data_IF_167879627328
#
_entry.id   IF_167879627328
#
_cell.length_a   1.000
_cell.length_b   1.000
_cell.length_c   1.000
_cell.angle_alpha   90.00
_cell.angle_beta   90.00
_cell.angle_gamma   90.00
#
_symmetry.space_group_name_H-M   'P 1'
#
loop_
_entity.id
_entity.type
_entity.pdbx_description
1 polymer ?
#
# COMPACT_ATOMS: atom_id res chain seq x y z
N UNK A 1 -2.46 3.89 -6.93
CA UNK A 1 -2.54 3.72 -5.95
C UNK A 1 -3.33 3.92 -5.01
N UNK A 2 -4.03 3.45 -3.71
CA UNK A 2 -4.90 3.96 -2.63
C UNK A 2 -4.20 3.96 -1.23
N UNK A 3 -3.93 4.75 -0.82
CA UNK A 3 -3.27 5.00 0.99
C UNK A 3 -4.94 5.09 1.35
N UNK A 4 -5.37 3.87 1.95
CA UNK A 4 -6.12 3.20 2.72
C UNK A 4 -6.06 3.47 3.92
N UNK A 5 -4.85 3.99 4.96
CA UNK A 5 -4.90 4.68 5.94
C UNK A 5 -3.39 5.44 6.01
N UNK A 6 -3.68 6.60 7.20
CA UNK A 6 -2.30 7.25 7.23
C UNK A 6 -1.60 7.00 8.25
N UNK A 7 -2.09 6.43 9.26
CA UNK A 7 -1.33 6.19 10.58
C UNK A 7 -0.48 4.80 10.18
N UNK A 8 0.27 4.33 10.76
CA UNK A 8 1.77 3.42 10.99
C UNK A 8 1.85 2.56 12.04
N UNK A 9 2.31 1.66 12.30
CA UNK A 9 2.73 1.26 13.77
C UNK A 9 4.31 1.55 13.53
N UNK A 10 4.95 2.26 12.80
CA UNK A 10 6.05 2.70 13.11
C UNK A 10 6.03 4.10 12.78
N UNK A 11 7.49 4.25 13.28
CA UNK A 11 7.83 6.18 13.28
C UNK A 11 8.64 6.36 12.69
N UNK A 12 8.64 6.06 11.36
CA UNK A 12 9.93 5.78 10.41
C UNK A 12 10.39 7.40 9.69
N UNK A 13 11.60 7.92 10.45
CA UNK A 13 12.12 9.99 10.12
C UNK A 13 11.46 9.99 8.71
N UNK A 14 12.26 9.41 7.61
CA UNK A 14 11.90 9.62 6.62
C UNK A 14 10.81 8.95 5.97
N UNK A 15 9.59 8.97 6.30
CA UNK A 15 8.38 8.57 5.71
C UNK A 15 7.61 9.20 4.73
N UNK A 16 7.70 8.41 3.41
CA UNK A 16 7.00 8.82 2.50
C UNK A 16 6.15 9.33 2.66
N UNK A 17 5.10 8.59 3.24
CA UNK A 17 3.41 9.08 2.96
C UNK A 17 3.75 9.90 4.57
N UNK A 18 4.44 10.27 5.40
CA UNK A 18 3.96 11.32 6.17
C UNK A 18 3.68 10.80 7.57
N UNK A 19 3.47 9.08 7.78
CA UNK A 19 2.53 8.95 8.35
C UNK A 19 2.83 8.72 10.31
N UNK A 20 4.05 9.31 10.61
CA UNK A 20 4.60 10.16 11.71
C UNK A 20 3.44 11.12 12.04
N UNK A 21 3.30 12.31 11.16
CA UNK A 21 2.77 13.34 11.47
C UNK A 21 1.17 13.70 10.64
N UNK A 22 0.75 13.00 10.25
CA UNK A 22 -0.09 12.95 9.54
C UNK A 22 -1.49 12.47 10.63
N UNK A 23 -2.71 13.15 10.44
CA UNK A 23 -3.72 12.60 11.05
C UNK A 23 -3.97 11.27 11.00
N UNK A 24 -4.46 10.59 12.31
CA UNK A 24 -5.27 9.06 12.41
C UNK A 24 -6.20 9.25 10.91
N UNK A 25 -6.12 8.45 10.37
CA UNK A 25 -7.50 8.35 9.24
C UNK A 25 -7.27 6.96 8.89
N UNK A 26 -8.76 6.26 8.26
CA UNK A 26 -8.54 5.20 7.61
C UNK A 26 -9.63 5.61 6.71
N UNK A 27 -9.72 5.30 5.30
CA UNK A 27 -10.49 5.69 4.23
C UNK A 27 -11.76 4.47 4.33
N UNK A 28 -13.28 5.30 4.62
CA UNK A 28 -14.15 4.88 4.60
C UNK A 28 -14.20 3.54 3.92
N UNK A 29 -14.99 2.78 3.93
CA UNK A 29 -15.40 1.40 2.68
C UNK A 29 -16.17 2.18 1.68
N UNK A 30 -17.21 2.74 1.55
CA UNK A 30 -18.31 3.23 0.98
C UNK A 30 -17.61 4.54 -0.10
N UNK A 31 -16.37 5.28 0.51
CA UNK A 31 -15.75 5.85 -0.34
C UNK A 31 -15.02 5.55 -1.23
N UNK A 32 -14.08 4.18 -0.69
CA UNK A 32 -12.88 3.56 -1.60
C UNK A 32 -14.07 2.96 -3.01
N UNK A 33 -15.12 2.49 -2.37
CA UNK A 33 -15.46 1.83 -3.35
C UNK A 33 -16.92 2.59 -4.58
N UNK A 34 -17.05 3.91 -3.55
CA UNK A 34 -17.33 4.72 -4.57
C UNK A 34 -16.14 5.41 -5.88
N UNK A 35 -14.54 5.63 -5.11
CA UNK A 35 -13.84 5.48 -5.96
C UNK A 35 -13.23 4.82 -6.44
N UNK A 36 -13.64 3.74 -6.38
CA UNK A 36 -13.17 2.51 -7.92
C UNK A 36 -14.65 2.64 -8.56
N UNK A 37 -15.59 2.43 -8.36
CA UNK A 37 -16.92 2.73 -9.58
C UNK A 37 -16.26 4.07 -10.59
N UNK A 38 -15.98 4.93 -9.64
CA UNK A 38 -15.61 5.70 -10.85
C UNK A 38 -14.61 5.44 -11.32
N UNK A 39 -13.52 4.85 -10.79
CA UNK A 39 -12.59 4.52 -11.71
C UNK A 39 -12.51 3.65 -13.17
N UNK A 40 -13.32 2.43 -12.91
CA UNK A 40 -13.63 1.43 -13.40
C UNK A 40 -14.43 2.12 -14.35
N UNK A 41 -15.33 3.22 -13.85
CA UNK A 41 -15.96 3.69 -15.52
C UNK A 41 -14.89 4.48 -16.24
N UNK A 42 -14.15 5.58 -15.81
CA UNK A 42 -13.27 5.96 -16.48
C UNK A 42 -12.49 5.17 -17.41
N UNK A 43 -12.02 4.13 -16.52
CA UNK A 43 -10.39 2.89 -17.21
C UNK A 43 -11.23 2.17 -18.40
N UNK A 44 -12.94 2.33 -18.05
CA UNK A 44 -13.25 0.97 -18.73
C UNK A 44 -12.75 -0.38 -18.10
N UNK A 45 -12.72 -0.89 -16.85
CA UNK A 45 -11.95 -1.69 -15.89
C UNK A 45 -10.33 -1.69 -16.42
N UNK A 46 -9.77 -1.07 -17.81
CA UNK A 46 -8.42 -0.81 -18.03
C UNK A 46 -7.02 -0.90 -17.18
N UNK A 47 -7.30 -1.48 -16.41
CA UNK A 47 -6.16 -1.46 -15.02
C UNK A 47 -4.78 -2.06 -15.22
N UNK A 48 -3.78 -1.80 -15.37
CA UNK A 48 -2.78 -2.84 -15.49
C UNK A 48 -2.57 -3.21 -14.11
N UNK A 49 -2.08 -2.14 -12.49
CA UNK A 49 -2.32 -2.56 -11.38
C UNK A 49 -2.88 -1.88 -10.17
N UNK A 50 -3.22 -2.30 -9.26
CA UNK A 50 -3.71 -1.73 -8.29
C UNK A 50 -3.24 -2.25 -7.00
N UNK A 51 -2.64 -1.18 -5.97
CA UNK A 51 -1.97 -1.18 -4.69
C UNK A 51 -3.06 -0.59 -3.62
N UNK A 52 -2.94 -1.01 -2.81
CA UNK A 52 -3.32 -0.81 -1.57
C UNK A 52 -2.27 -0.51 -0.37
N UNK A 53 -2.00 0.89 -0.45
CA UNK A 53 -0.48 1.27 0.81
C UNK A 53 -1.30 2.31 1.68
N UNK A 54 -0.44 3.37 2.36
CA UNK A 54 -1.05 4.17 3.35
C UNK A 54 -0.02 4.30 4.32
N UNK A 55 -0.15 4.62 5.72
CA UNK A 55 0.93 4.00 6.88
C UNK A 55 0.77 2.67 6.46
N UNK A 56 0.27 2.09 7.47
CA UNK A 56 0.64 0.62 7.24
C UNK A 56 -1.31 0.48 6.97
N UNK A 57 -1.39 -0.28 5.62
CA UNK A 57 -2.31 -1.42 5.27
C UNK A 57 -3.32 -1.86 6.29
N UNK A 58 -2.35 -2.73 7.08
CA UNK A 58 -2.78 -4.12 7.85
C UNK A 58 -4.03 -3.74 9.12
N UNK A 59 -3.51 -2.30 9.49
CA UNK A 59 -4.14 -1.52 10.67
C UNK A 59 -6.06 -1.15 9.81
N UNK A 60 -5.73 -1.23 8.75
CA UNK A 60 -7.27 -0.79 8.17
C UNK A 60 -8.13 -1.85 8.98
N UNK A 61 -8.81 -1.55 9.78
CA UNK A 61 -10.33 -2.60 10.42
C UNK A 61 -11.07 -3.24 9.49
N UNK A 62 -11.31 -2.73 7.94
CA UNK A 62 -12.20 -3.48 6.99
C UNK A 62 -11.08 -4.03 6.01
N UNK A 63 -9.93 -3.97 6.07
CA UNK A 63 -8.83 -4.88 5.38
C UNK A 63 -9.51 -5.57 4.22
N UNK A 64 -10.28 -6.75 5.00
CA UNK A 64 -11.24 -7.96 4.38
C UNK A 64 -11.92 -7.47 3.20
N UNK A 65 -12.99 -6.35 3.70
CA UNK A 65 -13.99 -6.00 2.78
C UNK A 65 -13.63 -4.89 1.42
N UNK A 66 -12.29 -4.44 1.55
CA UNK A 66 -11.75 -3.52 0.90
C UNK A 66 -10.95 -4.49 -0.34
N UNK A 67 -10.53 -5.75 0.16
CA UNK A 67 -10.14 -6.72 -0.39
C UNK A 67 -10.88 -7.09 -1.74
N UNK A 68 -12.14 -7.33 -1.36
CA UNK A 68 -13.39 -8.41 -1.61
C UNK A 68 -14.06 -7.16 -3.00
N UNK A 69 -14.24 -6.16 -1.94
CA UNK A 69 -14.70 -4.63 -3.28
C UNK A 69 -13.65 -4.41 -4.10
N UNK A 70 -12.37 -4.33 -4.13
CA UNK A 70 -11.33 -4.09 -5.02
C UNK A 70 -11.00 -5.46 -6.07
N UNK A 71 -11.25 -6.83 -5.86
CA UNK A 71 -11.27 -8.09 -6.61
C UNK A 71 -12.53 -7.28 -7.20
N UNK A 72 -14.08 -7.40 -7.13
CA UNK A 72 -15.21 -7.24 -7.54
C UNK A 72 -15.13 -6.39 -8.89
N UNK A 73 -14.56 -5.17 -8.61
CA UNK A 73 -14.20 -3.66 -9.53
C UNK A 73 -13.20 -4.25 -10.40
N UNK A 74 -12.33 -4.87 -10.36
CA UNK A 74 -10.97 -4.94 -11.10
C UNK A 74 -10.31 -6.49 -10.95
N UNK A 75 -10.86 -7.50 -11.43
CA UNK A 75 -10.71 -9.08 -11.17
C UNK A 75 -9.50 -9.20 -12.28
N UNK A 76 -9.12 -8.70 -13.17
CA UNK A 76 -8.31 -8.67 -14.25
C UNK A 76 -6.68 -7.92 -13.62
N UNK A 77 -6.63 -6.91 -13.03
CA UNK A 77 -5.92 -6.19 -12.52
C UNK A 77 -4.69 -6.68 -11.85
N UNK A 78 -3.75 -6.57 -11.59
CA UNK A 78 -2.75 -7.20 -10.67
C UNK A 78 -2.71 -6.24 -9.38
N UNK A 79 -3.48 -6.86 -8.39
CA UNK A 79 -3.45 -6.30 -6.97
C UNK A 79 -2.44 -6.58 -5.84
N UNK A 80 -2.06 -5.47 -5.17
CA UNK A 80 -1.32 -5.42 -4.05
C UNK A 80 -1.38 -4.89 -3.33
N UNK A 81 -1.09 -5.13 -2.22
CA UNK A 81 -1.05 -4.67 -0.60
C UNK A 81 0.44 -4.44 -0.04
N UNK A 82 0.63 -3.43 0.37
CA UNK A 82 2.44 -2.80 0.48
C UNK A 82 2.37 -2.30 1.28
N UNK A 83 2.73 -3.21 2.23
CA UNK A 83 2.95 -3.24 4.11
C UNK A 83 4.15 -3.26 4.57
N UNK A 84 5.01 -2.97 5.66
CA UNK A 84 5.96 -3.22 6.50
C UNK A 84 6.17 -4.68 6.63
N UNK A 85 4.96 -5.31 6.68
CA UNK A 85 5.27 -7.08 7.16
C UNK A 85 5.56 -7.13 8.77
N UNK A 86 5.21 -6.62 9.68
CA UNK A 86 4.87 -6.81 11.18
C UNK A 86 3.73 -7.38 11.84
N UNK A 87 2.65 -7.00 10.88
CA UNK A 87 1.23 -7.11 11.38
C UNK A 87 0.89 -8.47 10.40
N UNK A 88 1.88 -9.01 9.77
CA UNK A 88 1.36 -10.47 9.09
C UNK A 88 0.90 -11.59 9.97
N UNK A 89 1.95 -11.32 11.50
CA UNK A 89 1.34 -12.93 12.36
C UNK A 89 0.21 -12.49 12.60
N UNK A 90 -0.42 -11.26 12.90
CA UNK A 90 -1.63 -11.01 13.84
C UNK A 90 -2.91 -11.35 12.62
N UNK A 91 -2.75 -11.58 11.35
CA UNK A 91 -3.61 -11.51 10.74
C UNK A 91 -4.15 -12.90 10.79
N UNK A 92 -5.87 -13.11 10.64
CA UNK A 92 -6.66 -14.12 10.47
C UNK A 92 -6.36 -15.04 9.09
N UNK A 93 -6.63 -16.37 9.62
CA UNK A 93 -6.40 -17.27 8.08
C UNK A 93 -7.81 -16.13 7.01
N UNK A 94 -8.46 -15.71 7.13
CA UNK A 94 -9.35 -15.63 6.39
C UNK A 94 -9.12 -14.29 5.74
N UNK A 95 -8.02 -13.46 6.06
CA UNK A 95 -7.01 -12.54 5.34
C UNK A 95 -6.70 -13.20 4.22
N UNK A 96 -5.63 -14.46 4.62
CA UNK A 96 -4.79 -15.07 3.65
C UNK A 96 -5.66 -15.56 2.67
N UNK A 97 -6.52 -16.66 2.88
CA UNK A 97 -7.36 -17.31 1.84
C UNK A 97 -8.26 -15.92 1.43
N UNK A 98 -8.47 -15.10 1.52
CA UNK A 98 -9.31 -14.01 0.72
C UNK A 98 -8.07 -13.16 -0.19
N UNK A 99 -6.58 -13.21 0.48
CA UNK A 99 -5.65 -12.68 -1.01
C UNK A 99 -5.39 -14.10 -1.55
N UNK A 100 -5.30 -14.76 -1.62
CA UNK A 100 -5.13 -16.14 -2.38
C UNK A 100 -6.10 -16.32 -3.56
N UNK A 101 -7.54 -16.21 -2.75
CA UNK A 101 -8.53 -16.35 -3.61
C UNK A 101 -8.23 -15.45 -4.33
N UNK A 102 -8.28 -14.26 -4.41
CA UNK A 102 -8.17 -12.95 -5.51
C UNK A 102 -7.03 -12.70 -5.70
N UNK A 103 -6.07 -13.41 -5.72
CA UNK A 103 -4.85 -13.44 -6.66
C UNK A 103 -4.05 -11.79 -5.95
N UNK A 104 -3.81 -11.29 -4.68
CA UNK A 104 -3.55 -10.58 -3.88
C UNK A 104 -2.27 -10.33 -4.06
N UNK A 105 -1.14 -9.63 -4.31
CA UNK A 105 0.16 -9.95 -3.67
C UNK A 105 0.24 -9.15 -2.76
N UNK A 106 0.92 -9.76 -1.39
CA UNK A 106 1.99 -9.01 -0.66
C UNK A 106 3.02 -8.83 -0.81
N UNK A 107 3.23 -7.71 -0.81
CA UNK A 107 4.44 -7.46 -0.96
C UNK A 107 5.44 -5.97 0.38
N UNK A 108 6.24 -7.20 1.10
CA UNK A 108 6.09 -6.33 2.07
C UNK A 108 7.70 -5.48 2.28
N UNK A 109 8.55 -4.76 2.91
CA UNK A 109 9.72 -4.14 3.33
C UNK A 109 10.22 -4.88 4.03
N UNK A 110 11.39 -5.26 4.16
CA UNK A 110 12.37 -5.81 5.50
C UNK A 110 12.80 -4.84 6.03
N UNK A 111 11.84 -4.42 7.17
CA UNK A 111 12.54 -3.78 8.34
C UNK A 111 13.46 -4.57 9.31
N UNK A 112 14.51 -5.39 8.90
CA UNK A 112 15.63 -5.80 9.89
C UNK A 112 16.41 -5.88 10.67
N UNK A 113 16.57 -4.28 11.27
CA UNK A 113 16.56 -3.66 12.53
C UNK A 113 15.58 -3.47 13.18
N UNK A 114 14.49 -4.01 13.22
CA UNK A 114 12.88 -3.84 13.90
C UNK A 114 12.89 -4.67 14.92
N UNK A 115 13.11 -4.42 15.91
CA UNK A 115 12.83 -5.83 17.29
C UNK A 115 11.86 -6.52 17.10
N UNK A 116 12.02 -7.84 16.64
CA UNK A 116 10.64 -8.23 16.84
C UNK A 116 10.26 -8.31 15.24
N UNK A 117 11.03 -7.85 14.62
CA UNK A 117 10.87 -8.53 12.67
C UNK A 117 10.30 -9.56 12.72
N UNK A 118 9.37 -10.23 12.03
CA UNK A 118 9.24 -11.39 11.00
C UNK A 118 10.39 -12.00 10.81
N UNK A 119 11.01 -12.99 10.98
CA UNK A 119 12.12 -13.76 10.05
C UNK A 119 11.47 -14.07 8.54
N UNK A 120 12.69 -14.65 7.83
CA UNK A 120 12.53 -14.76 6.46
C UNK A 120 11.44 -16.27 6.31
N UNK A 121 11.28 -16.91 7.26
CA UNK A 121 11.05 -18.29 7.52
C UNK A 121 9.61 -18.25 8.18
N UNK A 122 9.49 -17.33 8.40
CA UNK A 122 7.81 -16.83 8.73
C UNK A 122 7.11 -16.71 7.49
N UNK A 123 7.96 -15.61 6.73
CA UNK A 123 7.08 -15.65 5.41
C UNK A 123 6.97 -16.88 4.55
N UNK A 124 7.99 -17.51 4.12
CA UNK A 124 7.66 -18.81 3.52
C UNK A 124 6.94 -19.88 3.93
N UNK A 125 6.48 -19.56 5.42
CA UNK A 125 5.41 -20.64 6.09
C UNK A 125 4.33 -20.31 5.43
N UNK A 126 4.08 -18.85 5.79
CA UNK A 126 2.78 -18.44 4.80
C UNK A 126 2.57 -18.89 3.46
N UNK A 127 3.69 -18.66 2.89
CA UNK A 127 3.62 -18.98 0.97
C UNK A 127 2.95 -20.34 0.75
N UNK A 128 3.70 -21.15 1.80
CA UNK A 128 3.40 -22.81 1.75
C UNK A 128 2.05 -22.55 2.43
N UNK A 129 1.72 -22.68 3.44
CA UNK A 129 0.39 -23.13 3.74
C UNK A 129 -0.80 -22.76 3.79
N UNK A 130 -1.00 -21.38 2.48
CA UNK A 130 -1.48 -20.27 2.29
C UNK A 130 -1.80 -20.63 0.65
N UNK A 131 -0.46 -20.52 0.27
CA UNK A 131 -0.27 -20.71 -1.83
C UNK A 131 -0.28 -18.77 -2.24
N UNK A 132 -0.40 -18.49 -1.15
CA UNK A 132 0.18 -16.80 -1.54
C UNK A 132 1.21 -16.12 -1.99
N UNK A 133 0.76 -15.54 -2.97
CA UNK A 133 2.05 -14.98 -3.75
C UNK A 133 2.71 -13.67 -2.84
N UNK A 134 3.87 -13.60 -1.60
CA UNK A 134 4.15 -12.66 -1.01
C UNK A 134 5.92 -12.79 -1.21
N UNK A 135 6.27 -11.27 -1.58
CA UNK A 135 7.62 -10.77 -1.51
C UNK A 135 8.04 -10.03 -1.00
N UNK A 136 9.38 -9.78 -0.90
CA UNK A 136 9.83 -8.40 -0.61
C UNK A 136 10.42 -7.40 -1.43
N UNK A 137 10.28 -6.27 -0.53
CA UNK A 137 11.40 -5.25 -1.63
C UNK A 137 12.57 -5.75 -1.68
N UNK A 138 13.28 -4.89 -2.40
CA UNK A 138 15.02 -5.38 -2.11
C UNK A 138 15.61 -5.26 -0.86
N UNK A 139 16.48 -6.53 -0.52
CA UNK A 139 16.88 -7.20 0.69
C UNK A 139 17.36 -6.22 1.74
N UNK A 140 17.71 -5.09 1.85
CA UNK A 140 18.07 -3.63 2.47
C UNK A 140 17.68 -2.94 2.26
N UNK A 141 16.22 -2.37 3.01
CA UNK A 141 16.04 -0.76 2.98
C UNK A 141 17.00 0.51 3.72
N UNK A 142 18.11 0.21 3.47
CA UNK A 142 19.15 1.05 4.01
C UNK A 142 19.04 2.52 3.88
N UNK A 143 18.24 2.72 2.72
CA UNK A 143 18.31 4.24 2.06
C UNK A 143 16.97 4.45 2.03
N UNK A 144 16.54 5.63 2.56
CA UNK A 144 15.36 6.49 2.80
C UNK A 144 15.47 7.19 1.98
N UNK A 145 14.75 7.47 0.83
CA UNK A 145 14.84 8.66 -0.23
C UNK A 145 14.67 10.12 0.53
N UNK A 146 15.47 10.77 0.54
CA UNK A 146 15.28 12.02 1.12
C UNK A 146 14.26 13.09 0.64
N UNK A 147 13.01 13.50 0.83
CA UNK A 147 12.28 13.77 0.52
C UNK A 147 12.49 15.40 0.82
N UNK A 148 12.48 16.04 0.20
CA UNK A 148 12.89 17.65 0.66
C UNK A 148 11.56 18.22 1.16
N UNK A 149 11.65 18.66 2.52
CA UNK A 149 10.76 18.60 3.31
C UNK A 149 11.06 20.69 3.71
N UNK A 150 11.66 21.25 3.08
CA UNK A 150 11.98 22.74 2.84
C UNK A 150 10.53 23.40 3.10
N UNK A 151 10.43 24.65 3.45
CA UNK A 151 9.47 25.62 3.49
C UNK A 151 9.96 26.86 1.81
N UNK A 152 10.96 26.37 1.58
CA UNK A 152 11.78 27.66 0.60
C UNK A 152 10.92 27.09 -0.50
N UNK A 153 10.09 28.14 -1.17
CA UNK A 153 9.30 28.45 -2.74
C UNK A 153 10.85 28.04 -3.57
N UNK A 154 10.65 26.53 -4.23
CA UNK A 154 11.44 26.19 -5.13
C UNK A 154 10.45 26.00 -6.43
N UNK A 155 10.79 25.96 -7.73
CA UNK A 155 10.36 25.80 -8.98
C UNK A 155 9.81 24.64 -9.10
N UNK A 156 8.42 24.45 -8.98
CA UNK A 156 7.43 23.70 -8.44
C UNK A 156 7.78 22.13 -10.03
N UNK A 157 7.67 23.26 -11.39
CA UNK A 157 7.56 22.43 -12.24
C UNK A 157 9.22 22.03 -12.32
N UNK A 158 10.43 22.49 -11.98
CA UNK A 158 11.79 21.75 -12.26
C UNK A 158 11.54 20.55 -11.36
N UNK A 159 10.71 20.69 -9.86
CA UNK A 159 10.43 19.33 -8.87
C UNK A 159 9.96 18.43 -9.94
N UNK A 160 9.33 18.92 -10.61
CA UNK A 160 8.26 18.02 -11.05
C UNK A 160 8.96 16.85 -11.90
N UNK A 161 9.74 17.86 -13.07
CA UNK A 161 10.15 17.02 -13.45
C UNK A 161 11.45 16.45 -13.75
N UNK A 162 12.01 16.69 -12.30
CA UNK A 162 13.46 15.97 -11.49
C UNK A 162 12.77 14.58 -10.82
N UNK A 163 11.28 14.20 -10.65
CA UNK A 163 10.52 13.19 -10.00
C UNK A 163 10.57 12.40 -10.63
N UNK A 164 11.65 11.66 -10.44
CA UNK A 164 11.55 9.69 -10.94
C UNK A 164 10.63 9.19 -11.19
N UNK A 165 9.45 9.55 -9.91
CA UNK A 165 8.28 8.86 -9.89
C UNK A 165 6.95 8.95 -10.12
N UNK A 166 7.10 10.84 -10.90
CA UNK A 166 6.14 10.93 -11.71
C UNK A 166 5.32 9.95 -12.08
N UNK A 167 5.54 9.68 -13.39
CA UNK A 167 5.24 8.38 -13.80
C UNK A 167 4.60 7.25 -13.06
N UNK A 168 3.69 6.89 -12.60
CA UNK A 168 3.29 5.64 -12.35
C UNK A 168 2.71 6.26 -10.66
N UNK A 169 3.06 7.03 -10.42
CA UNK A 169 2.92 7.18 -8.86
C UNK A 169 1.54 7.92 -8.50
N UNK A 170 0.47 7.64 -9.28
CA UNK A 170 -0.84 8.16 -8.76
C UNK A 170 -1.37 7.60 -7.81
N UNK A 171 -2.21 8.66 -6.73
CA UNK A 171 -3.16 8.43 -5.98
C UNK A 171 -4.29 8.31 -5.67
N UNK A 172 -4.97 7.56 -5.67
CA UNK A 172 -6.80 8.03 -5.59
C UNK A 172 -7.35 8.08 -3.71
N UNK A 173 -7.56 9.22 -3.79
CA UNK A 173 -8.54 9.32 -2.74
C UNK A 173 -9.46 10.55 -2.57
N UNK A 174 -11.11 9.96 -2.29
CA UNK A 174 -12.11 11.03 -2.49
C UNK A 174 -12.38 11.09 -3.55
N UNK A 175 -12.45 10.63 -4.57
CA UNK A 175 -12.39 11.31 -6.20
C UNK A 175 -11.50 12.42 -6.24
N UNK A 176 -10.27 12.17 -5.61
CA UNK A 176 -9.23 13.18 -6.24
C UNK A 176 -8.38 12.09 -6.69
N UNK A 177 -7.45 12.50 -7.83
CA UNK A 177 -6.50 11.62 -8.32
C UNK A 177 -5.36 12.96 -7.90
N UNK A 178 -4.16 12.47 -7.41
CA UNK A 178 -2.76 13.14 -7.25
C UNK A 178 -1.50 12.40 -7.97
N UNK A 179 -0.54 13.33 -8.58
CA UNK A 179 0.84 12.66 -7.91
C UNK A 179 1.20 12.48 -6.82
N UNK A 180 1.84 11.40 -6.31
CA UNK A 180 2.67 11.16 -4.83
C UNK A 180 2.30 12.63 -3.80
#
# INVERSE_FOLDING_TARGET
KFPICYHCNLNCAYCSHFSPIAPKYEMPVEVFEKDLIRLEKITKGNIRQIALMGGEPLLHKDINKIITILSKHFPSSRKRISTNGILLKDMDEKFFKLCTENNIEIKYSPYTGYKNYPKKEFFQKLKEKYGIIINSTEENVEKFELINLTEEKKDESKNYDLCNKKIGCLQINNGKCAPC
#
